data_IF_668011095329
#
_entry.id   IF_668011095329
#
_cell.length_a   1.000
_cell.length_b   1.000
_cell.length_c   1.000
_cell.angle_alpha   90.00
_cell.angle_beta   90.00
_cell.angle_gamma   90.00
#
_symmetry.space_group_name_H-M   'P 1'
#
loop_
_entity.id
_entity.type
_entity.pdbx_description
1 polymer ?
#
# COMPACT_ATOMS: atom_id res chain seq x y z
N UNK A 1 42.82 -7.58 52.85
CA UNK A 1 41.67 -7.89 52.07
C UNK A 1 40.96 -6.44 51.92
N UNK A 2 41.05 -5.57 50.35
CA UNK A 2 40.30 -4.25 50.53
C UNK A 2 38.80 -4.69 49.30
N UNK A 3 37.92 -4.29 49.65
CA UNK A 3 36.89 -4.26 48.93
C UNK A 3 36.83 -3.70 48.05
N UNK A 4 36.93 -3.61 46.62
CA UNK A 4 36.58 -2.96 45.49
C UNK A 4 35.02 -2.35 45.68
N UNK A 5 34.67 -1.18 45.64
CA UNK A 5 33.34 -0.59 45.16
C UNK A 5 33.46 -0.42 44.12
N UNK A 6 32.70 -1.68 43.79
CA UNK A 6 32.43 -0.87 41.88
C UNK A 6 30.87 -0.15 42.33
N UNK A 7 31.49 0.77 41.43
CA UNK A 7 30.45 2.16 41.39
C UNK A 7 29.76 1.60 40.26
N UNK A 8 27.84 0.98 39.63
CA UNK A 8 27.69 0.84 38.72
C UNK A 8 27.28 2.14 38.19
N UNK A 9 28.19 2.93 37.09
CA UNK A 9 28.20 3.91 36.65
C UNK A 9 26.57 3.63 35.33
N UNK A 10 26.12 4.41 35.25
CA UNK A 10 24.64 3.89 33.90
C UNK A 10 25.60 4.67 32.93
N UNK A 11 25.87 3.96 32.10
CA UNK A 11 27.05 4.19 30.57
C UNK A 11 25.64 4.20 29.61
N UNK A 12 25.17 5.33 29.61
CA UNK A 12 24.09 6.04 28.79
C UNK A 12 24.97 6.64 27.08
N UNK A 13 26.11 7.59 27.78
CA UNK A 13 26.75 7.90 26.75
C UNK A 13 28.55 7.70 27.10
N UNK A 14 29.11 6.65 26.68
CA UNK A 14 30.54 6.17 26.66
C UNK A 14 31.30 6.94 25.22
N UNK A 15 31.09 8.17 25.34
CA UNK A 15 32.23 8.78 23.98
C UNK A 15 33.44 7.61 23.74
N UNK A 16 33.86 7.16 24.75
CA UNK A 16 35.18 6.53 24.06
C UNK A 16 35.11 4.47 24.32
N UNK A 17 34.28 4.39 23.83
CA UNK A 17 33.74 3.11 23.17
C UNK A 17 33.52 2.71 21.85
N UNK A 18 34.47 2.22 21.32
CA UNK A 18 35.08 1.90 20.26
C UNK A 18 34.11 0.85 19.79
N UNK A 19 33.27 1.79 18.75
CA UNK A 19 31.93 1.00 17.89
C UNK A 19 31.90 -0.26 17.86
N UNK A 20 31.41 -1.38 18.24
CA UNK A 20 31.50 -2.32 17.50
C UNK A 20 31.08 -2.16 16.00
N UNK A 21 32.46 -2.62 15.13
CA UNK A 21 32.15 -2.41 13.95
C UNK A 21 31.16 -3.32 13.17
N UNK A 22 30.55 -2.77 12.14
CA UNK A 22 29.53 -3.22 11.55
C UNK A 22 30.08 -4.94 11.72
N UNK A 23 29.31 -5.71 12.59
CA UNK A 23 29.55 -7.43 12.65
C UNK A 23 29.00 -7.58 11.08
N UNK A 24 30.13 -8.36 10.81
CA UNK A 24 29.60 -9.13 9.68
C UNK A 24 28.34 -9.83 9.37
N UNK A 25 27.60 -9.03 8.71
CA UNK A 25 25.85 -9.36 8.78
C UNK A 25 25.76 -10.98 8.53
N UNK A 26 25.13 -11.52 9.31
CA UNK A 26 25.29 -13.15 9.57
C UNK A 26 24.87 -13.42 7.88
N UNK A 27 25.21 -14.26 7.49
CA UNK A 27 24.69 -14.55 5.74
C UNK A 27 23.05 -15.04 5.75
N UNK A 28 22.55 -14.66 5.55
CA UNK A 28 20.95 -14.83 5.63
C UNK A 28 20.39 -14.56 4.20
N UNK A 29 19.84 -16.33 4.05
CA UNK A 29 19.37 -16.53 2.55
C UNK A 29 18.35 -15.01 1.86
N UNK A 30 18.93 -14.81 0.93
CA UNK A 30 18.39 -13.05 0.41
C UNK A 30 16.46 -13.15 0.73
N UNK A 31 16.22 -14.10 0.66
CA UNK A 31 14.88 -13.74 0.57
C UNK A 31 14.07 -14.28 1.58
N UNK A 32 14.29 -14.39 2.60
CA UNK A 32 13.55 -15.39 3.89
C UNK A 32 13.02 -15.03 4.42
N UNK A 33 11.97 -15.56 5.36
CA UNK A 33 11.11 -14.56 6.89
C UNK A 33 11.55 -14.13 7.45
N UNK A 34 13.50 -14.63 7.83
CA UNK A 34 14.09 -13.45 9.01
C UNK A 34 14.47 -12.91 8.03
N UNK A 35 14.87 -12.66 7.25
CA UNK A 35 15.43 -11.27 5.91
C UNK A 35 13.92 -10.34 6.18
N UNK A 36 13.10 -10.55 6.11
CA UNK A 36 11.85 -9.80 5.98
C UNK A 36 11.92 -8.68 6.89
N UNK A 37 11.63 -9.70 8.24
CA UNK A 37 11.45 -9.01 9.90
C UNK A 37 12.44 -8.17 10.37
N UNK A 38 13.74 -8.82 10.06
CA UNK A 38 15.03 -8.00 10.24
C UNK A 38 14.86 -6.76 9.42
N UNK A 39 14.91 -6.71 8.33
CA UNK A 39 14.67 -5.55 7.13
C UNK A 39 13.43 -4.94 7.69
N UNK A 40 12.28 -5.24 7.96
CA UNK A 40 11.40 -4.34 8.68
C UNK A 40 11.55 -3.64 9.97
N UNK A 41 11.78 -4.47 10.79
CA UNK A 41 12.57 -4.15 12.40
C UNK A 41 13.50 -2.89 11.99
N UNK A 42 14.54 -3.00 11.35
CA UNK A 42 15.89 -1.90 10.89
C UNK A 42 15.18 -0.66 10.17
N UNK A 43 14.28 -0.87 9.55
CA UNK A 43 13.74 -0.10 8.97
C UNK A 43 12.56 0.57 9.33
N UNK A 44 11.84 0.39 10.26
CA UNK A 44 10.48 0.54 11.21
C UNK A 44 10.41 1.97 10.82
N UNK A 45 11.09 2.80 11.38
CA UNK A 45 10.62 4.50 11.35
C UNK A 45 10.52 4.91 9.17
N UNK A 46 11.07 4.31 8.28
CA UNK A 46 11.14 5.01 7.10
C UNK A 46 9.68 4.23 6.56
N UNK A 47 9.52 3.01 7.39
CA UNK A 47 7.48 2.20 6.94
C UNK A 47 7.10 3.25 7.34
N UNK A 48 7.02 3.95 8.45
CA UNK A 48 5.85 5.12 9.07
C UNK A 48 5.98 6.15 8.43
N UNK A 49 7.57 6.50 7.78
CA UNK A 49 7.17 7.40 6.90
C UNK A 49 6.77 7.69 5.90
N UNK A 50 7.03 6.16 4.78
CA UNK A 50 6.02 5.97 3.84
C UNK A 50 4.89 5.91 3.98
N UNK A 51 4.13 5.44 5.38
CA UNK A 51 2.64 5.18 5.30
C UNK A 51 1.46 6.97 5.39
N UNK A 52 2.92 7.72 6.10
CA UNK A 52 2.33 9.23 5.98
C UNK A 52 2.26 9.85 4.47
N UNK A 53 3.32 9.08 3.74
CA UNK A 53 2.66 8.90 2.07
C UNK A 53 1.87 8.91 1.45
N UNK A 54 1.74 7.49 1.79
CA UNK A 54 0.21 7.32 1.29
C UNK A 54 -0.98 7.16 1.72
N UNK A 55 -1.14 8.00 2.46
CA UNK A 55 -2.11 8.52 3.49
C UNK A 55 -2.29 9.67 3.14
N UNK A 56 -1.74 11.12 2.86
CA UNK A 56 -1.25 12.44 2.89
C UNK A 56 -1.37 12.45 0.81
N UNK A 57 -0.98 11.56 -0.04
CA UNK A 57 -0.79 11.65 -1.14
C UNK A 57 -2.33 10.83 -1.75
N UNK A 58 -3.31 9.77 -1.41
CA UNK A 58 -4.23 9.48 -1.29
C UNK A 58 -5.53 10.52 -0.68
N UNK A 59 -4.99 11.09 0.50
CA UNK A 59 -5.99 12.31 1.15
C UNK A 59 -7.49 12.44 -0.20
N UNK A 60 -7.92 12.09 -1.07
CA UNK A 60 -9.00 12.61 -1.98
C UNK A 60 -9.95 11.59 -1.50
N UNK A 61 -9.55 10.23 -1.37
CA UNK A 61 -10.28 9.19 -1.03
C UNK A 61 -11.04 9.35 0.00
N UNK A 62 -11.33 10.25 1.42
CA UNK A 62 -11.74 10.51 2.29
C UNK A 62 -12.43 10.89 1.88
N UNK A 63 -12.74 12.36 0.81
CA UNK A 63 -13.40 12.87 0.53
C UNK A 63 -15.23 11.97 -0.84
N UNK A 64 -14.52 11.39 -1.11
CA UNK A 64 -15.45 10.23 -2.03
C UNK A 64 -15.90 8.88 -0.78
N UNK A 65 -15.28 8.65 -0.05
CA UNK A 65 -15.77 7.92 1.46
C UNK A 65 -16.98 8.79 2.33
N UNK A 66 -17.19 9.95 2.18
CA UNK A 66 -17.86 10.66 3.22
C UNK A 66 -18.71 11.19 1.98
N UNK A 67 -18.71 11.16 0.78
CA UNK A 67 -19.81 11.75 0.27
C UNK A 67 -20.55 9.69 -0.34
N UNK A 68 -19.94 8.69 -0.45
CA UNK A 68 -20.76 7.89 -0.53
C UNK A 68 -21.36 7.43 1.19
N UNK A 69 -20.77 7.77 2.02
CA UNK A 69 -21.42 7.53 3.57
C UNK A 69 -22.51 8.29 3.25
N UNK A 70 -22.55 9.28 2.95
CA UNK A 70 -24.05 9.97 2.71
C UNK A 70 -23.74 11.46 3.80
N UNK A 71 -22.81 11.35 4.17
CA UNK A 71 -22.79 12.47 5.27
C UNK A 71 -22.52 14.11 4.52
N UNK A 72 -22.43 14.41 3.16
CA UNK A 72 -23.17 15.23 2.68
C UNK A 72 -24.03 15.75 1.81
N UNK A 73 -25.05 14.72 1.95
CA UNK A 73 -26.26 14.21 1.87
C UNK A 73 -26.89 15.63 3.03
N UNK A 74 -28.69 16.21 2.10
CA UNK A 74 -29.08 16.86 3.44
C UNK A 74 -30.81 15.62 3.18
N UNK A 75 -31.26 16.00 4.35
CA UNK A 75 -32.49 14.87 4.65
C UNK A 75 -33.69 16.23 3.58
N UNK A 76 -34.71 14.85 3.61
CA UNK A 76 -35.41 16.11 2.73
C UNK A 76 -36.61 14.62 2.61
N UNK A 77 -38.09 15.56 2.76
CA UNK A 77 -38.91 14.83 2.87
C UNK A 77 -40.27 14.75 1.72
N UNK A 78 -40.39 14.14 0.70
CA UNK A 78 -41.41 14.35 -0.25
C UNK A 78 -42.64 13.72 0.05
N UNK A 79 -43.89 14.39 -0.39
CA UNK A 79 -45.06 13.53 -0.56
C UNK A 79 -45.17 12.42 -0.84
N UNK A 80 -45.63 11.30 -0.78
CA UNK A 80 -46.19 10.22 -1.21
C UNK A 80 -47.03 10.12 -2.65
N UNK A 81 -47.79 10.74 -2.16
CA UNK A 81 -49.17 11.57 -2.46
C UNK A 81 -49.39 12.45 -3.46
N UNK A 82 -50.08 12.15 -4.63
CA UNK A 82 -50.11 14.36 -4.84
C UNK A 82 -51.39 14.55 -4.42
N UNK A 83 -52.08 13.81 -3.29
CA UNK A 83 -53.35 14.90 -2.68
C UNK A 83 -52.32 15.60 -1.60
N UNK A 84 -51.45 15.04 -0.98
CA UNK A 84 -50.81 15.20 0.20
C UNK A 84 -50.92 16.92 0.34
N UNK A 85 -50.75 17.83 -0.65
CA UNK A 85 -51.29 19.24 -0.38
C UNK A 85 -52.60 19.96 0.28
N UNK A 86 -53.27 18.98 -0.82
CA UNK A 86 -55.04 18.62 -0.19
C UNK A 86 -55.01 18.72 1.36
N UNK A 87 -54.60 17.67 1.25
CA UNK A 87 -54.89 16.84 2.72
C UNK A 87 -54.40 17.53 3.75
N UNK A 88 -52.94 18.31 3.56
CA UNK A 88 -52.30 18.88 4.35
C UNK A 88 -53.22 20.88 4.85
N UNK A 89 -53.92 20.97 3.52
CA UNK A 89 -54.18 21.97 3.39
C UNK A 89 -55.34 22.37 4.83
N UNK A 90 -56.29 20.68 4.15
CA UNK A 90 -57.65 20.76 5.08
C UNK A 90 -57.19 20.36 6.53
N UNK A 91 -55.96 19.99 6.96
CA UNK A 91 -55.43 19.88 8.11
C UNK A 91 -55.24 21.21 9.28
N UNK A 92 -54.54 21.60 8.27
CA UNK A 92 -54.21 23.48 8.88
C UNK A 92 -55.44 23.94 8.87
N UNK A 93 -56.37 23.80 8.04
CA UNK A 93 -57.38 24.71 8.33
C UNK A 93 -58.48 24.71 8.90
N UNK A 94 -58.98 22.94 8.88
CA UNK A 94 -60.05 22.50 9.91
C UNK A 94 -59.27 22.18 11.31
N UNK A 95 -58.15 21.89 11.11
CA UNK A 95 -57.45 21.78 12.65
C UNK A 95 -57.41 19.92 12.68
N UNK A 96 -57.72 19.98 13.91
CA UNK A 96 -57.64 17.96 14.41
C UNK A 96 -58.71 17.59 14.48
N UNK A 97 -59.66 17.17 13.55
CA UNK A 97 -60.56 16.37 13.75
C UNK A 97 -60.34 15.09 13.17
N UNK A 98 -61.49 13.57 13.52
CA UNK A 98 -61.38 12.51 12.94
C UNK A 98 -61.01 12.53 11.58
N UNK A 99 -61.82 13.01 11.01
CA UNK A 99 -62.03 13.61 9.62
C UNK A 99 -60.39 13.65 8.64
N UNK A 100 -59.95 14.53 9.28
CA UNK A 100 -58.57 15.28 8.42
C UNK A 100 -58.01 14.16 9.04
N UNK A 101 -57.48 13.84 9.97
CA UNK A 101 -56.99 12.82 10.84
C UNK A 101 -56.58 11.73 10.01
N UNK A 102 -57.78 10.94 9.84
CA UNK A 102 -58.42 9.93 8.98
C UNK A 102 -58.06 10.57 7.65
N UNK A 103 -57.98 11.29 6.66
CA UNK A 103 -57.44 11.64 5.49
C UNK A 103 -55.96 11.74 5.60
N UNK A 104 -55.04 12.61 6.58
CA UNK A 104 -53.66 12.94 6.65
C UNK A 104 -52.97 11.29 6.76
N UNK A 105 -53.83 10.46 7.51
CA UNK A 105 -53.29 8.88 7.36
C UNK A 105 -53.03 8.18 6.01
N UNK A 106 -54.41 8.71 5.43
CA UNK A 106 -53.93 7.94 3.54
C UNK A 106 -53.12 8.70 2.77
N UNK A 107 -53.00 10.37 2.65
CA UNK A 107 -52.70 10.93 1.83
C UNK A 107 -51.29 11.90 2.54
N UNK A 108 -51.28 11.49 3.68
CA UNK A 108 -50.35 12.94 4.52
C UNK A 108 -48.83 11.78 4.64
N UNK A 109 -48.76 10.93 4.15
CA UNK A 109 -47.00 9.97 4.14
C UNK A 109 -45.91 10.79 3.79
N UNK A 110 -45.29 11.01 4.01
CA UNK A 110 -44.00 11.30 3.70
C UNK A 110 -42.72 10.39 3.11
N UNK A 111 -42.28 10.64 1.87
CA UNK A 111 -41.23 9.67 1.97
C UNK A 111 -39.81 10.32 2.60
N UNK A 112 -38.77 9.84 3.18
CA UNK A 112 -37.53 10.20 3.33
C UNK A 112 -36.58 9.95 2.57
N UNK A 113 -36.34 11.27 1.64
CA UNK A 113 -35.17 10.84 0.78
C UNK A 113 -33.90 11.99 1.33
N UNK A 114 -32.34 11.22 0.62
CA UNK A 114 -30.95 12.08 1.38
C UNK A 114 -31.18 12.46 -0.20
N UNK A 115 -30.81 14.10 -0.35
CA UNK A 115 -30.92 14.45 -1.59
C UNK A 115 -29.44 15.25 -1.94
N UNK A 116 -28.64 15.35 -2.57
CA UNK A 116 -27.59 16.02 -2.69
C UNK A 116 -27.15 17.38 -2.59
N UNK A 117 -26.75 17.85 -1.40
CA UNK A 117 -26.08 18.96 -1.10
C UNK A 117 -24.97 19.77 -2.48
N UNK A 118 -24.93 21.22 -2.40
CA UNK A 118 -23.63 21.90 -2.68
C UNK A 118 -22.12 21.18 -2.35
N UNK A 119 -22.00 20.94 -1.13
CA UNK A 119 -20.89 20.38 -0.51
C UNK A 119 -20.48 19.02 -1.17
N UNK A 120 -22.00 18.11 -1.58
CA UNK A 120 -21.61 17.45 -2.29
C UNK A 120 -21.10 17.30 -3.60
N UNK A 121 -21.33 17.72 -4.48
CA UNK A 121 -20.61 18.15 -5.67
C UNK A 121 -19.25 18.71 -4.94
N UNK A 122 -18.70 19.37 -4.09
CA UNK A 122 -17.67 19.51 -4.29
C UNK A 122 -16.83 18.89 -3.68
N UNK A 123 -17.32 17.75 -2.70
CA UNK A 123 -16.51 16.55 -2.32
C UNK A 123 -16.47 15.82 -3.37
N UNK A 124 -17.33 15.38 -4.55
CA UNK A 124 -16.79 14.83 -5.59
C UNK A 124 -16.08 14.86 -6.79
N UNK A 125 -16.02 16.53 -6.82
CA UNK A 125 -14.74 16.98 -7.33
C UNK A 125 -13.67 16.68 -6.90
N UNK A 126 -13.33 16.97 -5.55
CA UNK A 126 -12.04 16.88 -4.65
C UNK A 126 -12.01 15.40 -4.24
N UNK A 127 -12.62 14.48 -4.67
CA UNK A 127 -12.51 12.93 -4.48
C UNK A 127 -11.81 12.58 -5.81
N UNK A 128 -12.41 13.11 -6.77
CA UNK A 128 -12.07 13.23 -8.24
C UNK A 128 -10.51 12.82 -8.53
N UNK A 129 -9.52 13.87 -7.91
CA UNK A 129 -8.37 13.63 -7.91
C UNK A 129 -7.55 12.33 -7.45
N UNK A 130 -8.43 11.67 -7.09
CA UNK A 130 -7.72 10.21 -6.64
C UNK A 130 -6.80 9.59 -7.75
N UNK A 131 -7.92 10.01 -9.12
CA UNK A 131 -7.40 9.71 -10.07
C UNK A 131 -6.16 10.05 -10.52
N UNK A 132 -5.67 10.79 -10.36
CA UNK A 132 -4.30 11.98 -10.63
C UNK A 132 -3.19 11.25 -9.68
N UNK A 133 -3.93 11.30 -8.19
CA UNK A 133 -2.68 11.19 -7.41
C UNK A 133 -2.19 9.61 -7.05
N UNK A 134 -2.82 8.60 -7.22
CA UNK A 134 -3.05 7.33 -6.92
C UNK A 134 -1.71 6.34 -7.78
N UNK A 135 -1.79 6.69 -8.97
CA UNK A 135 -0.32 6.14 -9.72
C UNK A 135 0.91 6.88 -8.99
N UNK A 136 0.94 7.60 -8.39
CA UNK A 136 2.24 8.80 -7.91
C UNK A 136 2.49 8.23 -6.78
N UNK A 137 1.83 7.84 -6.10
CA UNK A 137 2.05 7.47 -4.24
C UNK A 137 2.33 6.13 -4.46
N UNK A 138 1.83 5.18 -5.11
CA UNK A 138 2.32 4.05 -5.42
C UNK A 138 3.27 3.54 -6.21
N UNK A 139 3.67 4.44 -6.73
CA UNK A 139 5.23 4.64 -7.89
C UNK A 139 6.25 5.06 -6.70
N UNK A 140 6.10 5.83 -6.31
CA UNK A 140 7.28 6.88 -5.41
C UNK A 140 7.01 5.78 -3.98
N UNK A 141 6.01 5.61 -3.43
CA UNK A 141 6.12 4.60 -2.50
C UNK A 141 6.84 3.00 -2.91
N UNK A 142 6.50 2.23 -4.08
CA UNK A 142 6.81 0.78 -4.46
C UNK A 142 8.37 1.28 -4.56
N UNK A 143 9.06 2.37 -4.41
CA UNK A 143 10.50 2.46 -5.05
C UNK A 143 11.06 2.80 -3.57
N UNK A 144 10.44 3.10 -3.15
CA UNK A 144 11.50 3.65 -1.35
C UNK A 144 11.31 1.95 -0.66
N UNK A 145 10.00 1.41 -0.87
CA UNK A 145 10.07 -0.46 -0.25
C UNK A 145 10.66 -0.67 -0.63
N UNK A 146 11.23 -1.16 -2.59
CA UNK A 146 11.78 -2.02 -3.34
C UNK A 146 12.80 -2.32 -2.62
N UNK A 147 13.78 -0.81 -2.33
CA UNK A 147 14.88 -0.34 -2.16
C UNK A 147 15.68 -0.59 -0.41
N UNK A 148 14.00 -0.49 0.33
CA UNK A 148 14.20 -1.24 1.85
C UNK A 148 14.27 -2.67 2.05
N UNK A 149 13.78 -2.99 0.29
CA UNK A 149 13.76 -4.99 0.56
C UNK A 149 14.95 -5.42 0.11
N UNK A 150 15.91 -4.35 -0.21
CA UNK A 150 16.82 -4.79 -1.26
C UNK A 150 18.26 -4.47 -0.10
N UNK A 151 17.90 -3.90 1.00
CA UNK A 151 18.75 -3.56 1.89
C UNK A 151 19.94 -2.11 1.07
N UNK A 152 19.38 -1.27 0.25
CA UNK A 152 19.58 -0.42 -0.01
C UNK A 152 19.46 0.91 0.56
N UNK A 153 20.25 1.90 1.43
CA UNK A 153 20.21 3.35 1.79
C UNK A 153 18.97 3.95 1.06
N UNK A 154 17.90 4.67 1.81
CA UNK A 154 16.87 5.01 1.91
C UNK A 154 16.83 6.48 1.64
N UNK A 155 16.28 7.25 1.38
CA UNK A 155 15.98 9.17 1.90
C UNK A 155 14.52 9.24 1.52
N UNK A 156 13.46 8.71 1.94
CA UNK A 156 12.59 8.49 2.33
C UNK A 156 11.68 9.97 1.00
N UNK A 157 11.98 10.80 1.21
CA UNK A 157 11.33 11.97 0.51
C UNK A 157 11.68 12.41 -0.71
N UNK A 158 13.44 12.60 -0.51
CA UNK A 158 14.11 12.52 -1.96
C UNK A 158 13.86 11.46 -3.11
N UNK A 159 13.91 10.31 -2.53
CA UNK A 159 13.71 8.91 -3.02
C UNK A 159 12.41 9.17 -3.77
N UNK A 160 11.04 9.31 -2.91
CA UNK A 160 9.68 9.70 -3.23
C UNK A 160 9.79 10.18 -4.80
N UNK A 161 10.32 11.51 -4.69
CA UNK A 161 10.16 12.74 -5.72
C UNK A 161 10.99 12.13 -6.97
N UNK A 162 11.69 11.25 -6.88
CA UNK A 162 12.79 10.88 -7.60
C UNK A 162 11.98 10.34 -8.55
N UNK A 163 11.67 8.99 -7.94
CA UNK A 163 11.00 7.96 -8.36
C UNK A 163 9.27 8.26 -9.42
N UNK A 164 8.74 8.94 -8.81
CA UNK A 164 7.94 9.93 -9.30
C UNK A 164 7.92 10.51 -10.49
N UNK A 165 9.56 11.59 -10.67
CA UNK A 165 9.93 12.57 -11.34
C UNK A 165 10.05 11.50 -12.63
N UNK A 166 10.95 10.17 -12.49
CA UNK A 166 11.58 9.55 -13.24
C UNK A 166 10.26 8.74 -14.01
N UNK A 167 9.15 8.43 -13.18
CA UNK A 167 7.72 7.75 -14.13
C UNK A 167 6.80 8.47 -14.09
N UNK A 168 7.08 9.29 -14.36
CA UNK A 168 5.11 10.33 -14.26
C UNK A 168 4.15 9.97 -14.96
N UNK A 169 4.89 9.89 -16.43
CA UNK A 169 3.92 9.41 -17.67
C UNK A 169 3.22 7.78 -17.36
N UNK A 170 4.28 7.15 -16.85
CA UNK A 170 3.52 5.34 -16.85
C UNK A 170 3.06 5.73 -15.43
N UNK A 171 3.13 6.40 -14.45
CA UNK A 171 2.40 6.60 -13.05
C UNK A 171 1.09 6.91 -13.31
N UNK A 172 1.13 8.29 -14.63
CA UNK A 172 -0.17 8.77 -14.41
C UNK A 172 -1.27 8.02 -15.48
N UNK A 173 -0.31 6.83 -16.14
CA UNK A 173 -1.78 6.22 -17.54
C UNK A 173 -2.03 5.13 -16.65
N UNK A 174 -1.07 4.53 -16.06
CA UNK A 174 -1.53 3.00 -15.21
C UNK A 174 -2.34 3.49 -14.12
N UNK A 175 -2.14 4.29 -13.28
CA UNK A 175 -2.69 5.15 -11.98
C UNK A 175 -4.19 5.43 -12.36
N UNK A 176 -4.56 5.90 -13.79
CA UNK A 176 -5.98 5.92 -14.19
C UNK A 176 -6.44 4.35 -14.23
N UNK A 177 -6.25 3.90 -15.13
CA UNK A 177 -6.38 2.52 -15.27
C UNK A 177 -7.03 1.66 -14.21
N UNK A 178 -5.68 1.65 -13.11
CA UNK A 178 -6.05 1.10 -11.43
C UNK A 178 -6.71 1.59 -10.94
N UNK A 179 -7.18 3.08 -10.96
CA UNK A 179 -8.66 3.28 -10.21
C UNK A 179 -9.43 2.80 -11.12
N UNK A 180 -9.58 3.14 -12.22
CA UNK A 180 -11.11 2.75 -13.05
C UNK A 180 -10.91 1.10 -12.70
N UNK A 181 -10.01 0.08 -12.72
CA UNK A 181 -9.97 -1.44 -12.76
C UNK A 181 -10.89 -1.75 -11.32
N UNK A 182 -9.97 -1.17 -10.31
CA UNK A 182 -10.81 -1.44 -9.10
C UNK A 182 -11.38 -0.78 -8.52
N UNK A 183 -12.02 0.48 -8.82
CA UNK A 183 -13.58 0.93 -8.92
C UNK A 183 -14.50 0.21 -9.23
N UNK A 184 -14.34 -0.58 -10.71
CA UNK A 184 -15.28 -1.34 -11.32
C UNK A 184 -15.32 -2.49 -10.36
N UNK A 185 -14.61 -3.15 -9.67
CA UNK A 185 -14.20 -4.34 -9.39
C UNK A 185 -15.01 -4.02 -7.61
N UNK A 186 -14.57 -3.12 -6.87
CA UNK A 186 -15.50 -2.88 -5.92
C UNK A 186 -17.23 -2.38 -6.20
N UNK A 187 -17.53 -1.85 -7.25
CA UNK A 187 -19.09 -1.62 -7.05
C UNK A 187 -19.62 -2.77 -7.86
N UNK A 188 -18.92 -3.56 -8.72
CA UNK A 188 -19.32 -4.89 -9.13
C UNK A 188 -19.36 -5.90 -7.60
N UNK A 189 -18.58 -6.03 -6.65
CA UNK A 189 -18.43 -6.43 -5.65
C UNK A 189 -19.86 -5.96 -4.26
N UNK A 190 -20.10 -5.11 -4.50
CA UNK A 190 -21.14 -4.06 -4.04
C UNK A 190 -22.16 -4.57 -4.26
N UNK A 191 -22.44 -4.46 -5.39
CA UNK A 191 -23.56 -4.99 -6.17
C UNK A 191 -23.87 -6.66 -6.29
N UNK A 192 -23.53 -7.07 -6.38
CA UNK A 192 -23.34 -9.00 -6.21
C UNK A 192 -23.47 -9.26 -4.60
N UNK A 193 -23.26 -8.52 -3.32
CA UNK A 193 -23.43 -8.78 -2.30
C UNK A 193 -24.28 -8.53 -1.89
N UNK A 194 -24.72 -6.96 -1.67
CA UNK A 194 -26.09 -6.25 -1.45
C UNK A 194 -27.48 -6.52 -2.45
N UNK A 195 -27.16 -6.84 -4.09
CA UNK A 195 -28.09 -7.44 -4.79
C UNK A 195 -29.00 -8.25 -4.25
N UNK A 196 -29.77 -9.02 -5.30
CA UNK A 196 -30.51 -10.32 -5.31
C UNK A 196 -29.73 -11.28 -5.63
N UNK A 197 -30.39 -12.59 -4.82
CA UNK A 197 -29.47 -13.92 -4.70
C UNK A 197 -30.09 -14.80 -5.61
N UNK A 198 -29.30 -15.38 -5.84
CA UNK A 198 -29.48 -16.52 -7.17
C UNK A 198 -28.45 -17.23 -7.89
N UNK A 199 -28.53 -18.61 -8.42
CA UNK A 199 -27.12 -19.32 -9.14
C UNK A 199 -26.59 -18.51 -9.80
N UNK A 200 -27.25 -17.61 -10.45
CA UNK A 200 -26.04 -17.33 -11.64
C UNK A 200 -25.67 -16.01 -10.73
N UNK A 201 -26.17 -14.74 -9.88
CA UNK A 201 -25.60 -13.44 -9.04
C UNK A 201 -24.53 -14.58 -8.35
N UNK A 202 -24.49 -15.65 -7.44
CA UNK A 202 -23.47 -16.36 -7.01
C UNK A 202 -22.17 -16.96 -8.12
N UNK A 203 -22.29 -16.81 -8.96
CA UNK A 203 -21.17 -17.89 -10.29
C UNK A 203 -20.54 -16.22 -9.99
N UNK A 204 -21.64 -15.04 -10.63
CA UNK A 204 -20.72 -14.21 -10.76
C UNK A 204 -20.11 -13.28 -9.72
N UNK A 205 -20.59 -13.49 -8.69
CA UNK A 205 -19.86 -13.16 -7.17
C UNK A 205 -18.34 -13.50 -7.00
N UNK A 206 -18.59 -15.22 -7.09
CA UNK A 206 -16.98 -15.78 -7.11
C UNK A 206 -16.15 -15.68 -7.88
N UNK A 207 -16.53 -15.78 -9.56
CA UNK A 207 -15.94 -15.05 -10.64
C UNK A 207 -15.23 -13.77 -10.48
N UNK A 208 -15.96 -12.52 -9.66
CA UNK A 208 -15.55 -11.31 -9.53
C UNK A 208 -14.46 -11.22 -8.50
N UNK A 209 -14.67 -12.22 -7.45
CA UNK A 209 -14.03 -12.53 -6.06
C UNK A 209 -12.37 -12.55 -6.60
N UNK A 210 -12.64 -14.22 -7.68
CA UNK A 210 -11.51 -14.46 -7.97
C UNK A 210 -10.62 -13.57 -9.14
N UNK A 211 -11.33 -12.66 -9.79
CA UNK A 211 -10.25 -11.58 -10.74
C UNK A 211 -10.28 -10.44 -9.56
N UNK A 212 -10.44 -10.18 -8.58
CA UNK A 212 -10.44 -9.24 -7.36
C UNK A 212 -8.87 -9.32 -6.90
N UNK A 213 -9.04 -10.96 -6.39
CA UNK A 213 -7.97 -11.49 -6.09
C UNK A 213 -6.71 -11.68 -6.66
N UNK A 214 -7.13 -11.65 -7.97
CA UNK A 214 -5.84 -12.24 -9.41
C UNK A 214 -5.45 -10.81 -9.44
N UNK A 215 -6.27 -9.34 -9.40
CA UNK A 215 -5.57 -8.00 -9.97
C UNK A 215 -5.00 -7.73 -8.92
N UNK A 216 -5.19 -7.87 -7.21
CA UNK A 216 -4.68 -7.43 -6.53
C UNK A 216 -3.06 -8.12 -6.58
N UNK A 217 -3.25 -9.49 -6.24
CA UNK A 217 -1.80 -9.81 -6.55
C UNK A 217 -0.89 -9.07 -8.17
N UNK A 218 -1.37 -9.15 -8.85
CA UNK A 218 -0.59 -8.17 -9.77
C UNK A 218 -0.44 -7.33 -9.81
N UNK A 219 -1.14 -6.06 -8.90
CA UNK A 219 -0.65 -4.76 -8.78
C UNK A 219 0.63 -4.88 -8.07
N UNK A 220 1.00 -6.05 -7.03
CA UNK A 220 2.16 -6.37 -6.18
C UNK A 220 3.56 -5.66 -7.65
N UNK A 221 3.50 -6.46 -8.67
CA UNK A 221 4.57 -6.29 -9.47
C UNK A 221 4.53 -5.36 -10.57
N UNK A 222 3.44 -4.72 -10.77
CA UNK A 222 3.27 -3.61 -11.71
C UNK A 222 4.47 -2.50 -11.15
N UNK A 223 3.89 -1.93 -10.05
CA UNK A 223 4.38 -0.97 -9.76
C UNK A 223 5.87 -1.02 -8.99
N UNK A 224 6.46 -2.45 -9.21
CA UNK A 224 7.98 -2.67 -8.62
C UNK A 224 8.46 -2.86 -9.82
N UNK A 225 8.03 -3.32 -10.89
CA UNK A 225 8.74 -3.92 -12.73
C UNK A 225 8.88 -2.38 -12.71
N UNK A 226 7.69 -1.42 -12.55
CA UNK A 226 7.78 0.09 -12.89
C UNK A 226 8.81 0.91 -12.46
N UNK A 227 9.49 0.79 -11.63
CA UNK A 227 10.46 1.71 -10.45
C UNK A 227 11.37 0.68 -11.17
N UNK A 228 11.80 -0.46 -11.03
CA UNK A 228 13.04 -1.25 -11.65
C UNK A 228 13.35 -1.62 -12.93
N UNK A 229 12.38 -1.37 -13.92
CA UNK A 229 12.30 -1.51 -15.37
C UNK A 229 12.25 -0.63 -16.42
N UNK A 230 13.03 -0.04 -17.61
CA UNK A 230 12.55 0.55 -18.11
C UNK A 230 11.20 -0.19 -19.57
N UNK A 231 10.54 -0.66 -19.04
CA UNK A 231 9.78 -1.13 -20.16
C UNK A 231 8.15 -0.41 -20.19
N UNK A 232 7.31 -0.83 -21.42
CA UNK A 232 6.37 -0.35 -21.98
C UNK A 232 4.51 -0.81 -20.93
N UNK A 233 4.35 -0.12 -20.01
CA UNK A 233 2.58 -0.51 -19.63
C UNK A 233 2.41 -1.56 -19.84
N UNK A 234 2.48 -1.96 -21.41
CA UNK A 234 1.15 -3.24 -21.76
C UNK A 234 2.76 -4.42 -21.74
N UNK A 235 3.49 -4.40 -21.82
CA UNK A 235 4.86 -5.60 -21.12
C UNK A 235 4.71 -5.39 -19.83
N UNK A 236 4.89 -4.47 -19.06
CA UNK A 236 4.40 -4.39 -17.39
C UNK A 236 3.32 -5.51 -17.18
N UNK A 237 1.94 -5.02 -17.62
CA UNK A 237 1.39 -6.08 -17.45
C UNK A 237 0.93 -7.15 -17.63
N UNK A 238 1.14 -7.66 -18.72
CA UNK A 238 1.80 -8.89 -19.23
C UNK A 238 2.45 -9.88 -18.30
N UNK A 239 3.92 -9.22 -17.74
CA UNK A 239 4.66 -9.91 -16.98
C UNK A 239 4.21 -10.02 -15.45
N UNK A 240 3.34 -9.03 -14.97
CA UNK A 240 2.76 -8.99 -13.91
C UNK A 240 1.79 -9.92 -13.82
N UNK A 241 0.94 -10.41 -14.66
CA UNK A 241 -0.38 -11.47 -14.67
C UNK A 241 0.92 -12.84 -14.82
N UNK A 242 2.11 -12.97 -15.66
CA UNK A 242 2.70 -14.43 -15.30
C UNK A 242 3.44 -14.33 -14.24
N UNK A 243 3.87 -13.32 -13.06
CA UNK A 243 4.36 -13.63 -11.92
C UNK A 243 3.50 -13.77 -10.71
N UNK A 244 2.00 -12.76 -11.47
CA UNK A 244 1.35 -13.70 -10.21
C UNK A 244 0.65 -14.93 -10.42
N UNK A 245 1.07 -15.70 -11.21
CA UNK A 245 0.79 -17.17 -10.97
C UNK A 245 2.19 -18.11 -10.74
N UNK A 246 3.37 -17.38 -11.21
CA UNK A 246 4.43 -18.45 -11.10
C UNK A 246 4.59 -17.89 -9.57
N UNK A 247 4.81 -16.75 -8.99
CA UNK A 247 4.87 -16.85 -7.94
C UNK A 247 3.56 -16.69 -6.66
N UNK A 248 3.26 -17.69 -7.04
CA UNK A 248 1.69 -18.38 -6.12
C UNK A 248 1.86 -18.29 -4.58
N UNK A 249 3.31 -19.54 -4.43
CA UNK A 249 3.42 -19.47 -3.21
C UNK A 249 3.95 -18.73 -2.48
N UNK A 250 4.65 -17.31 -2.87
CA UNK A 250 5.39 -16.14 -1.88
C UNK A 250 4.13 -14.95 -2.35
N UNK A 251 3.30 -15.36 -3.00
CA UNK A 251 1.79 -14.35 -3.28
C UNK A 251 0.85 -14.35 -2.39
N UNK A 252 1.20 -15.72 -2.00
CA UNK A 252 -0.44 -16.23 -0.92
C UNK A 252 -0.03 -15.71 0.13
N UNK A 253 1.52 -16.08 0.67
CA UNK A 253 2.09 -15.63 2.08
C UNK A 253 2.17 -14.22 2.22
N UNK A 254 2.10 -13.57 1.14
CA UNK A 254 2.17 -11.84 1.58
C UNK A 254 0.65 -11.43 1.41
N UNK A 255 -0.27 -12.41 0.42
CA UNK A 255 -1.73 -12.25 0.71
C UNK A 255 -2.14 -12.51 2.55
N UNK A 256 -2.04 -13.56 2.83
CA UNK A 256 -2.27 -13.98 3.92
C UNK A 256 -1.38 -12.93 5.23
N UNK A 257 -0.38 -12.63 5.21
CA UNK A 257 -0.29 -11.23 6.04
C UNK A 257 -0.99 -10.14 5.88
N UNK A 258 -1.42 -10.02 4.59
CA UNK A 258 -2.22 -8.65 4.49
C UNK A 258 -3.80 -9.08 5.05
N UNK A 259 -4.17 -9.88 4.78
CA UNK A 259 -5.38 -10.49 5.80
C UNK A 259 -5.30 -10.61 7.40
N UNK A 260 -4.09 -11.01 7.50
CA UNK A 260 -3.79 -10.58 9.02
C UNK A 260 -4.18 -9.59 9.99
N UNK A 261 -3.53 -8.54 8.79
CA UNK A 261 -3.34 -7.06 9.49
C UNK A 261 -5.03 -6.62 9.42
N UNK A 262 -5.62 -6.75 8.31
CA UNK A 262 -7.11 -6.76 8.13
C UNK A 262 -8.02 -7.49 9.32
N UNK A 263 -7.78 -8.73 9.74
CA UNK A 263 -8.03 -9.27 10.79
C UNK A 263 -7.86 -8.77 11.89
N UNK A 264 -6.69 -8.08 12.08
CA UNK A 264 -6.22 -7.49 13.37
C UNK A 264 -7.50 -6.22 13.28
N UNK A 265 -7.43 -5.51 12.45
CA UNK A 265 -8.08 -4.35 12.48
C UNK A 265 -9.85 -4.69 12.69
N UNK A 266 -10.27 -5.97 11.88
CA UNK A 266 -11.92 -6.37 12.51
C UNK A 266 -11.56 -6.51 13.89
N UNK A 267 -11.00 -7.44 14.75
CA UNK A 267 -10.82 -7.53 16.00
C UNK A 267 -10.62 -6.22 17.09
N UNK A 268 -9.86 -5.46 16.40
CA UNK A 268 -10.09 -4.06 17.36
C UNK A 268 -11.37 -3.06 16.84
N UNK A 269 -11.79 -3.02 16.50
CA UNK A 269 -13.48 -3.05 16.04
C UNK A 269 -14.44 -3.44 16.97
N UNK A 270 -14.53 -4.86 16.15
CA UNK A 270 -16.01 -5.36 16.60
C UNK A 270 -15.80 -6.54 17.49
N UNK A 271 -14.70 -6.97 18.15
CA UNK A 271 -14.68 -8.03 19.04
C UNK A 271 -14.50 -7.45 20.39
N UNK A 272 -13.10 -6.54 20.35
CA UNK A 272 -12.32 -5.85 21.45
C UNK A 272 -13.36 -4.80 22.05
N UNK A 273 -13.61 -4.08 21.27
CA UNK A 273 -14.51 -2.31 21.64
C UNK A 273 -13.79 -1.46 22.39
N UNK A 274 -14.33 -0.40 22.68
CA UNK A 274 -13.76 0.73 23.57
C UNK A 274 -12.43 1.11 23.71
N UNK A 275 -11.43 1.13 24.51
CA UNK A 275 -10.47 1.51 24.34
C UNK A 275 -9.41 0.82 22.86
N UNK A 276 -9.97 -0.11 22.27
CA UNK A 276 -9.41 -0.95 21.31
C UNK A 276 -9.59 -0.50 19.60
N UNK A 277 -11.26 0.49 20.04
CA UNK A 277 -11.32 1.52 18.72
C UNK A 277 -9.94 2.54 18.46
N UNK A 278 -10.01 3.41 19.30
CA UNK A 278 -8.55 4.17 19.21
C UNK A 278 -7.41 3.39 19.10
N UNK A 279 -6.61 1.89 18.87
CA UNK A 279 -6.17 1.45 18.22
C UNK A 279 -6.02 1.00 16.59
N UNK A 280 -7.91 0.54 16.55
CA UNK A 280 -8.08 0.58 15.13
C UNK A 280 -7.86 1.86 14.13
N UNK A 281 -8.12 2.92 14.40
CA UNK A 281 -8.01 4.20 14.26
C UNK A 281 -6.03 5.06 13.90
N UNK A 282 -5.62 4.47 14.89
CA UNK A 282 -4.48 4.67 15.12
C UNK A 282 -3.34 3.95 14.18
N UNK A 283 -3.35 2.47 14.41
CA UNK A 283 -2.44 1.41 13.27
C UNK A 283 -2.53 2.23 12.01
N UNK A 284 -3.50 2.24 11.30
CA UNK A 284 -3.74 2.34 10.01
C UNK A 284 -3.01 3.42 9.42
N UNK A 285 -3.32 4.82 10.49
CA UNK A 285 -2.95 5.77 10.30
C UNK A 285 -1.16 6.03 10.54
N UNK A 286 -0.61 5.25 11.48
CA UNK A 286 0.76 5.22 11.72
C UNK A 286 1.43 4.14 10.57
N UNK A 287 1.14 3.04 10.66
CA UNK A 287 2.17 2.00 10.06
C UNK A 287 1.04 0.70 9.31
N UNK A 288 -0.11 0.44 9.13
CA UNK A 288 -0.65 -0.68 8.62
C UNK A 288 -0.37 -0.35 7.57
N UNK A 289 -0.71 0.43 6.68
CA UNK A 289 -1.06 0.94 5.25
C UNK A 289 0.35 0.41 4.86
N UNK A 290 1.58 0.66 5.60
CA UNK A 290 2.79 0.85 4.72
C UNK A 290 3.53 -0.51 4.97
N UNK A 291 2.75 -1.51 5.94
CA UNK A 291 3.53 -2.62 6.43
C UNK A 291 2.68 -3.42 5.20
N UNK A 292 1.49 -3.62 4.95
CA UNK A 292 0.91 -4.15 3.68
C UNK A 292 1.74 -4.11 2.73
N UNK A 293 1.98 -2.79 2.41
CA UNK A 293 2.29 -2.14 1.03
C UNK A 293 3.66 -3.04 1.15
N UNK A 294 4.60 -3.05 2.05
CA UNK A 294 6.24 -3.41 1.98
C UNK A 294 6.07 -5.11 1.92
N UNK A 295 4.89 -5.87 2.53
CA UNK A 295 4.74 -7.17 2.79
C UNK A 295 4.72 -7.94 1.31
N UNK A 296 3.77 -7.23 0.45
CA UNK A 296 3.33 -7.06 -1.35
C UNK A 296 4.70 -6.59 -2.55
N UNK A 297 5.34 -5.71 -2.15
CA UNK A 297 6.74 -4.99 -2.40
C UNK A 297 7.62 -6.57 -1.65
N UNK A 298 7.98 -6.59 -0.99
CA UNK A 298 8.94 -7.84 -0.50
C UNK A 298 8.87 -9.01 -1.46
N UNK A 299 7.86 -9.27 -1.46
CA UNK A 299 7.41 -11.05 -1.84
C UNK A 299 7.24 -10.40 -3.54
N UNK A 300 6.89 -9.52 -4.70
CA UNK A 300 7.04 -8.87 -6.11
C UNK A 300 8.34 -8.93 -6.09
N UNK A 301 9.49 -8.19 -4.81
CA UNK A 301 10.76 -7.96 -5.54
C UNK A 301 11.59 -9.17 -5.38
N UNK A 302 11.75 -10.24 -4.62
CA UNK A 302 12.31 -11.23 -4.33
C UNK A 302 12.06 -11.96 -5.57
N UNK A 303 10.97 -11.85 -5.89
CA UNK A 303 10.20 -12.97 -7.23
C UNK A 303 10.36 -12.79 -8.58
N UNK A 304 10.89 -11.20 -8.65
CA UNK A 304 11.43 -10.71 -9.98
C UNK A 304 12.90 -10.82 -9.96
N UNK A 305 13.67 -10.61 -8.83
CA UNK A 305 15.41 -11.02 -8.70
C UNK A 305 15.01 -12.22 -8.91
N UNK A 306 14.69 -13.21 -8.66
CA UNK A 306 14.35 -14.95 -8.87
C UNK A 306 14.71 -15.31 -10.27
N UNK A 307 14.02 -14.66 -10.75
CA UNK A 307 13.42 -14.99 -12.26
C UNK A 307 13.78 -13.75 -13.64
N UNK A 308 13.93 -12.72 -13.47
CA UNK A 308 14.61 -12.08 -14.29
C UNK A 308 15.99 -11.69 -13.82
N UNK A 309 16.67 -10.96 -12.42
CA UNK A 309 17.84 -10.29 -12.28
C UNK A 309 19.06 -11.24 -12.06
N UNK A 310 18.63 -12.41 -11.14
CA UNK A 310 19.85 -13.20 -10.68
C UNK A 310 20.02 -14.02 -12.28
N UNK A 311 18.98 -14.37 -13.20
CA UNK A 311 19.20 -14.81 -14.55
C UNK A 311 20.32 -14.06 -15.29
N UNK A 312 19.87 -13.17 -15.83
CA UNK A 312 20.25 -11.85 -16.41
C UNK A 312 22.10 -11.81 -16.09
N UNK A 313 22.49 -11.65 -14.58
CA UNK A 313 23.41 -11.87 -14.20
C UNK A 313 24.60 -13.04 -14.16
N UNK A 314 23.73 -14.27 -14.25
CA UNK A 314 24.48 -15.50 -14.30
C UNK A 314 24.90 -15.40 -15.97
N UNK A 315 24.29 -14.77 -16.74
CA UNK A 315 24.23 -14.88 -18.40
C UNK A 315 25.39 -13.37 -18.40
N UNK A 316 25.47 -12.30 -17.88
CA UNK A 316 26.17 -10.96 -18.09
C UNK A 316 27.03 -10.67 -17.00
N UNK A 317 28.10 -12.17 -16.27
CA UNK A 317 28.44 -11.51 -14.71
C UNK A 317 29.45 -9.92 -14.96
N UNK A 318 30.01 -9.64 -15.73
CA UNK A 318 30.30 -8.46 -16.02
C UNK A 318 29.96 -7.15 -15.74
N UNK A 319 28.11 -7.09 -15.65
CA UNK A 319 27.52 -6.20 -14.96
C UNK A 319 27.03 -6.07 -14.20
N UNK A 320 27.37 -7.18 -13.14
CA UNK A 320 26.81 -7.52 -11.69
C UNK A 320 27.38 -6.42 -10.83
N UNK A 321 26.62 -5.54 -10.54
CA UNK A 321 26.82 -4.83 -9.23
C UNK A 321 28.22 -5.33 -8.60
N UNK A 322 29.02 -4.70 -8.09
CA UNK A 322 30.19 -5.53 -7.17
C UNK A 322 29.51 -4.86 -5.73
N UNK A 323 29.36 -5.82 -4.57
CA UNK A 323 29.37 -5.32 -3.50
C UNK A 323 30.23 -5.21 -2.27
N UNK A 324 30.64 -3.62 -2.79
CA UNK A 324 31.14 -3.07 -2.21
C UNK A 324 31.43 -2.93 -0.61
N UNK A 325 30.34 -3.25 -0.10
CA UNK A 325 30.14 -3.86 2.02
C UNK A 325 30.28 -5.18 1.61
N UNK A 326 30.87 -6.06 0.60
CA UNK A 326 30.89 -7.49 1.20
C UNK A 326 32.55 -7.95 1.62
N UNK A 327 33.17 -6.78 1.66
CA UNK A 327 34.28 -7.05 1.90
C UNK A 327 34.78 -6.22 2.76
N UNK A 328 34.77 -5.82 3.88
CA UNK A 328 34.80 -4.74 4.75
C UNK A 328 36.55 -4.53 4.90
N UNK A 329 37.40 -5.97 4.78
CA UNK A 329 38.76 -5.64 5.05
C UNK A 329 39.41 -4.85 4.06
N UNK A 330 39.09 -5.20 3.08
CA UNK A 330 39.46 -4.56 1.40
C UNK A 330 38.99 -2.64 1.43
N UNK A 331 37.85 -2.66 1.63
CA UNK A 331 37.75 -1.22 1.99
C UNK A 331 38.72 -0.41 3.11
N UNK A 332 38.61 -0.97 4.18
CA UNK A 332 39.57 -0.22 4.83
C UNK A 332 41.21 -0.32 5.33
N UNK A 333 41.62 -0.58 3.79
CA UNK A 333 42.76 -0.23 3.90
C UNK A 333 43.00 1.05 3.60
N UNK A 334 44.31 1.62 3.68
CA UNK A 334 44.04 2.84 3.53
C UNK A 334 45.58 3.22 2.40
N UNK A 335 46.28 1.95 2.83
CA UNK A 335 47.69 1.89 1.57
C UNK A 335 47.12 1.34 0.39
N UNK A 336 45.88 0.98 -0.51
CA UNK A 336 45.18 0.61 -1.48
C UNK A 336 44.24 1.63 -1.99
N UNK A 337 44.15 2.17 -3.70
CA UNK A 337 43.74 3.01 -4.12
C UNK A 337 42.06 2.40 -4.47
N UNK A 338 41.43 3.14 -4.58
CA UNK A 338 40.41 2.80 -5.24
C UNK A 338 40.12 2.10 -6.20
N UNK A 339 41.20 1.86 -7.22
CA UNK A 339 41.06 1.78 -8.21
C UNK A 339 41.46 -0.59 -7.98
N UNK A 340 42.35 -0.16 -6.88
CA UNK A 340 43.21 -1.79 -6.63
C UNK A 340 42.16 -2.18 -6.22
N UNK A 341 41.20 -1.54 -4.40
CA UNK A 341 40.17 -2.26 -4.05
C UNK A 341 39.16 -2.82 -4.92
N UNK A 342 38.25 -2.25 -5.70
CA UNK A 342 37.66 -2.49 -6.74
C UNK A 342 37.86 -3.94 -7.47
N UNK A 343 39.57 -3.95 -8.16
CA UNK A 343 39.62 -4.82 -8.99
C UNK A 343 40.32 -6.16 -7.62
N UNK A 344 40.55 -5.80 -6.84
CA UNK A 344 40.76 -7.26 -5.69
C UNK A 344 39.16 -7.94 -5.37
N UNK A 345 37.87 -6.72 -5.25
CA UNK A 345 36.72 -7.25 -4.95
C UNK A 345 36.40 -8.06 -6.09
N UNK A 346 36.61 -7.79 -7.69
CA UNK A 346 36.10 -7.90 -8.52
C UNK A 346 36.97 -9.74 -8.60
N UNK A 347 37.94 -9.64 -8.43
CA UNK A 347 38.46 -10.99 -8.67
C UNK A 347 38.33 -11.88 -7.62
N UNK A 348 38.28 -11.58 -6.61
CA UNK A 348 37.66 -12.55 -5.34
C UNK A 348 36.03 -12.84 -5.67
N UNK A 349 34.92 -11.81 -6.31
CA UNK A 349 33.94 -12.59 -6.56
C UNK A 349 33.88 -13.27 -7.88
N UNK A 350 35.29 -13.31 -8.80
CA UNK A 350 34.66 -14.14 -9.60
C UNK A 350 34.37 -13.42 -11.15
N UNK A 351 34.61 -11.82 -10.79
CA UNK A 351 34.12 -11.05 -11.96
C UNK A 351 35.20 -10.82 -12.57
N UNK A 352 35.51 -11.12 -13.77
CA UNK A 352 36.87 -10.42 -15.03
C UNK A 352 36.92 -9.19 -15.18
N UNK A 353 37.63 -8.44 -14.87
CA UNK A 353 37.99 -7.43 -15.52
C UNK A 353 38.60 -7.04 -16.82
N UNK A 354 38.03 -6.31 -17.60
CA UNK A 354 37.96 -6.01 -19.02
C UNK A 354 39.74 -5.39 -19.27
N UNK A 355 40.76 -5.36 -18.65
CA UNK A 355 41.28 -4.99 -18.47
C UNK A 355 42.67 -5.22 -18.92
N UNK A 356 42.53 -6.37 -19.47
CA UNK A 356 43.37 -7.20 -20.06
C UNK A 356 43.75 -7.03 -21.52
N UNK A 357 42.56 -6.41 -22.55
CA UNK A 357 43.09 -6.17 -23.60
C UNK A 357 43.22 -4.80 -23.78
N UNK A 358 44.33 -4.26 -23.39
CA UNK A 358 45.46 -3.56 -24.42
C UNK A 358 46.73 -3.41 -24.27
#
# INVERSE_FOLDING_TARGET
MEKKNKKTRLKIFDITRDGKGLGKKPSMSRSGFKRFFVSYKDNIGKITSVNIFMILGNFPIFFLVAVLAGYTKAEAYLPFSDLFSGYSGAFVSEGVTPDTMAMFAIGGVQKHILVPTALTYVFYALGSLIVFTFGFVNVGTAYILRNIAKGEPVFVWSDFWYAVKRNWRQALIYGIIDVLITGILAFNLYNLVFGETGFVTSMMFWATVILAVLYFIMRYYIYVQMVTFKLSISKIIKNSLIFALVGMKRNIVALLGVLLCLFLEFLFVFAFGGIFISFAVALPLIIFISTMAYMKVYAAYFKIEELIIEPYYEEHPEERPVDEYENDEVLMRDDVTERERLAEVKARNGIRTNDEEE
#
